data_IF_673185181640
#
_entry.id   IF_673185181640
#
_cell.length_a   1.000
_cell.length_b   1.000
_cell.length_c   1.000
_cell.angle_alpha   90.00
_cell.angle_beta   90.00
_cell.angle_gamma   90.00
#
_symmetry.space_group_name_H-M   'P 1'
#
loop_
_entity.id
_entity.type
_entity.pdbx_description
1 polymer ?
#
# COMPACT_ATOMS: atom_id res chain seq x y z
N UNK A 1 -43.45 49.21 18.41
CA UNK A 1 -42.21 49.13 17.48
C UNK A 1 -40.90 49.10 18.02
N UNK A 2 -40.44 47.69 18.32
CA UNK A 2 -38.66 47.61 18.85
C UNK A 2 -38.33 46.36 18.10
N UNK A 3 -37.83 46.51 17.26
CA UNK A 3 -37.02 45.21 16.38
C UNK A 3 -35.45 45.10 17.40
N UNK A 4 -36.26 43.89 17.61
CA UNK A 4 -34.97 42.84 18.47
C UNK A 4 -34.28 42.18 17.45
N UNK A 5 -33.41 42.64 16.26
CA UNK A 5 -32.05 42.40 16.14
C UNK A 5 -30.67 41.77 16.43
N UNK A 6 -30.01 41.08 16.01
CA UNK A 6 -28.60 40.24 16.61
C UNK A 6 -29.12 38.74 17.67
N UNK A 7 -28.35 37.74 17.25
CA UNK A 7 -27.33 37.53 16.29
C UNK A 7 -27.75 35.84 16.02
N UNK A 8 -28.11 35.77 14.83
CA UNK A 8 -27.52 34.47 14.13
C UNK A 8 -26.19 33.56 14.64
N UNK A 9 -25.79 33.13 15.49
CA UNK A 9 -24.48 32.34 15.35
C UNK A 9 -24.55 31.49 14.63
N UNK A 10 -24.50 31.66 13.25
CA UNK A 10 -24.03 30.38 12.45
C UNK A 10 -23.04 29.68 13.02
N UNK A 11 -22.94 28.63 13.55
CA UNK A 11 -21.82 27.94 13.53
C UNK A 11 -21.41 26.93 12.58
N UNK A 12 -20.95 27.29 11.88
CA UNK A 12 -20.27 26.59 10.37
C UNK A 12 -19.73 25.38 10.89
N UNK A 13 -19.98 24.22 11.34
CA UNK A 13 -19.60 23.27 11.85
C UNK A 13 -18.80 22.77 10.46
N UNK A 14 -17.59 23.27 10.27
CA UNK A 14 -16.59 22.53 9.60
C UNK A 14 -16.46 21.01 9.86
N UNK A 15 -17.34 19.87 8.39
CA UNK A 15 -17.23 18.86 8.34
C UNK A 15 -15.46 18.21 8.48
N UNK A 16 -14.52 18.05 9.07
CA UNK A 16 -13.27 18.08 8.80
C UNK A 16 -13.54 16.32 7.96
N UNK A 17 -13.52 16.24 6.86
CA UNK A 17 -13.51 15.00 6.33
C UNK A 17 -12.14 14.35 6.83
N UNK A 18 -12.26 13.35 6.99
CA UNK A 18 -10.63 12.82 7.74
C UNK A 18 -10.19 12.82 5.76
N UNK A 19 -8.93 13.14 5.67
CA UNK A 19 -7.90 13.65 4.81
C UNK A 19 -7.73 11.94 4.91
N UNK A 20 -8.07 11.08 4.09
CA UNK A 20 -7.45 9.73 4.22
C UNK A 20 -6.45 9.27 3.73
N UNK A 21 -5.43 9.39 4.73
CA UNK A 21 -3.98 9.54 4.61
C UNK A 21 -3.72 8.74 2.75
N UNK A 22 -2.63 9.46 2.43
CA UNK A 22 -2.03 9.18 1.19
C UNK A 22 -1.30 7.58 1.13
N UNK A 23 -0.86 7.91 2.29
CA UNK A 23 -0.18 6.26 3.04
C UNK A 23 -0.76 4.90 2.66
N UNK A 24 -2.20 4.83 3.17
CA UNK A 24 -3.13 3.72 2.81
C UNK A 24 -3.25 3.44 1.65
N UNK A 25 -3.61 4.50 0.85
CA UNK A 25 -3.69 3.67 -1.22
C UNK A 25 -2.66 3.20 -1.31
N UNK A 26 -1.42 3.96 -1.37
CA UNK A 26 -0.05 3.57 -1.74
C UNK A 26 0.82 2.27 -1.19
N UNK A 27 0.51 2.09 0.04
CA UNK A 27 0.65 0.52 0.88
C UNK A 27 -0.17 -0.66 0.09
N UNK A 28 -1.56 -0.29 -0.30
CA UNK A 28 -2.48 -1.19 -0.66
C UNK A 28 -1.93 -1.29 -2.08
N UNK A 29 -1.63 -0.68 -2.78
CA UNK A 29 -1.33 -0.72 -4.08
C UNK A 29 0.48 -1.52 -4.12
N UNK A 30 1.16 -1.18 -3.52
CA UNK A 30 2.24 -2.42 -3.44
C UNK A 30 2.28 -3.85 -2.70
N UNK A 31 1.30 -3.95 -1.73
CA UNK A 31 0.93 -5.13 -1.47
C UNK A 31 0.25 -6.45 -2.13
N UNK A 32 -0.84 -5.46 -3.13
CA UNK A 32 -1.25 -5.93 -4.37
C UNK A 32 -0.15 -6.36 -5.29
N UNK A 33 0.62 -5.91 -5.78
CA UNK A 33 1.46 -5.81 -6.73
C UNK A 33 2.25 -7.26 -6.18
N UNK A 34 2.96 -7.22 -4.81
CA UNK A 34 3.92 -8.09 -3.88
C UNK A 34 3.38 -9.67 -4.14
N UNK A 35 1.84 -9.40 -4.02
CA UNK A 35 0.75 -10.97 -3.78
C UNK A 35 0.81 -11.25 -5.48
N UNK A 36 0.74 -10.49 -6.25
CA UNK A 36 0.28 -10.84 -7.77
C UNK A 36 1.88 -11.57 -8.78
N UNK A 37 2.84 -10.93 -8.39
CA UNK A 37 3.85 -11.14 -8.27
C UNK A 37 4.35 -12.79 -7.94
N UNK A 38 4.43 -12.68 -6.54
CA UNK A 38 4.47 -13.96 -5.99
C UNK A 38 4.16 -15.26 -6.28
N UNK A 39 2.27 -14.57 -6.74
CA UNK A 39 1.56 -15.79 -6.89
C UNK A 39 2.13 -16.43 -8.54
N UNK A 40 2.34 -15.46 -9.26
CA UNK A 40 3.17 -15.52 -10.90
C UNK A 40 4.56 -16.49 -10.50
N UNK A 41 5.12 -16.18 -9.73
CA UNK A 41 6.55 -16.52 -9.72
C UNK A 41 5.89 -18.40 -8.81
N UNK A 42 5.52 -18.71 -7.90
CA UNK A 42 5.19 -19.47 -7.87
C UNK A 42 4.45 -20.58 -8.49
N UNK A 43 3.49 -20.00 -9.52
CA UNK A 43 2.70 -20.75 -10.57
C UNK A 43 3.42 -21.88 -11.47
N UNK A 44 4.70 -20.43 -11.63
CA UNK A 44 5.09 -20.63 -13.15
C UNK A 44 6.74 -21.16 -13.07
N UNK A 45 6.99 -20.96 -12.14
CA UNK A 45 8.82 -20.91 -11.56
C UNK A 45 9.37 -21.96 -12.28
N UNK A 46 8.64 -23.29 -12.19
CA UNK A 46 9.54 -24.95 -12.54
C UNK A 46 9.63 -24.61 -14.23
N UNK A 47 9.05 -23.65 -14.88
CA UNK A 47 8.64 -23.57 -16.51
C UNK A 47 9.87 -22.37 -16.68
N UNK A 48 10.41 -21.56 -15.78
CA UNK A 48 10.90 -20.03 -16.39
C UNK A 48 12.05 -20.69 -16.43
N UNK A 49 12.82 -19.62 -18.05
CA UNK A 49 14.43 -19.51 -18.32
C UNK A 49 14.89 -18.78 -17.13
N UNK A 50 15.89 -19.60 -16.24
CA UNK A 50 16.85 -18.47 -15.55
C UNK A 50 16.88 -17.33 -15.63
N UNK A 51 17.14 -16.65 -16.72
CA UNK A 51 16.99 -14.98 -17.15
C UNK A 51 15.44 -14.27 -16.81
N UNK A 52 14.79 -15.24 -16.87
CA UNK A 52 12.94 -14.60 -16.15
C UNK A 52 12.84 -14.70 -14.94
N UNK A 53 13.18 -15.67 -14.74
CA UNK A 53 13.17 -15.78 -12.78
C UNK A 53 13.99 -14.80 -12.35
N UNK A 54 15.11 -14.70 -12.92
CA UNK A 54 16.41 -13.54 -12.16
C UNK A 54 15.16 -12.22 -12.31
N UNK A 55 14.99 -11.99 -13.68
CA UNK A 55 14.20 -10.77 -13.72
C UNK A 55 12.94 -10.63 -13.13
N UNK A 56 11.75 -11.72 -12.62
CA UNK A 56 10.87 -11.49 -11.72
C UNK A 56 11.18 -11.41 -10.67
N UNK A 57 12.32 -11.90 -9.90
CA UNK A 57 12.41 -11.78 -8.55
C UNK A 57 13.58 -10.04 -8.20
N UNK A 58 13.92 -9.95 -9.36
CA UNK A 58 14.75 -8.52 -9.02
C UNK A 58 13.31 -7.59 -8.75
N UNK A 59 12.20 -7.67 -10.10
CA UNK A 59 11.20 -6.88 -10.15
C UNK A 59 10.17 -7.10 -8.51
N UNK A 60 9.84 -8.20 -8.19
CA UNK A 60 9.57 -8.69 -7.24
C UNK A 60 10.55 -7.49 -6.00
N UNK A 61 11.19 -7.87 -6.04
CA UNK A 61 12.64 -6.92 -4.55
C UNK A 61 12.18 -5.60 -4.89
N UNK A 62 12.07 -4.90 -5.98
CA UNK A 62 11.78 -3.54 -5.98
C UNK A 62 10.64 -3.23 -5.70
N UNK A 63 9.66 -4.18 -5.93
CA UNK A 63 8.14 -3.43 -5.03
C UNK A 63 8.16 -4.00 -3.44
N UNK A 64 8.62 -5.14 -2.71
CA UNK A 64 8.95 -5.39 -1.56
C UNK A 64 9.39 -4.25 -0.95
N UNK A 65 10.24 -3.65 -1.46
CA UNK A 65 11.08 -2.69 -0.62
C UNK A 65 10.19 -1.45 -0.69
N UNK A 66 9.39 -0.83 -1.94
CA UNK A 66 8.46 0.06 -1.63
C UNK A 66 6.97 0.02 -0.67
N UNK A 67 6.71 -1.78 -0.77
CA UNK A 67 5.97 -1.98 0.31
C UNK A 67 5.87 -1.91 2.11
N UNK A 68 7.83 -2.31 1.68
CA UNK A 68 8.01 -2.06 3.11
C UNK A 68 8.42 -0.70 3.75
N UNK A 69 8.65 0.53 3.00
CA UNK A 69 8.34 2.25 2.65
C UNK A 69 7.31 2.14 3.50
N UNK A 70 6.54 2.32 2.25
CA UNK A 70 4.57 2.98 3.09
C UNK A 70 4.03 1.93 3.54
N UNK A 71 4.46 1.20 4.41
CA UNK A 71 3.45 -0.05 4.17
C UNK A 71 3.79 0.19 6.06
N UNK A 72 2.35 -0.50 7.56
CA UNK A 72 2.72 -0.81 8.91
C UNK A 72 2.05 -1.72 9.00
N UNK A 73 1.99 -2.29 10.12
CA UNK A 73 1.40 -3.52 11.08
C UNK A 73 1.33 -4.75 9.85
N UNK A 74 -0.19 -5.28 9.79
CA UNK A 74 0.59 -6.34 9.48
C UNK A 74 1.08 -6.27 7.70
N UNK A 75 0.43 -5.36 7.09
CA UNK A 75 0.81 -4.90 5.35
C UNK A 75 2.15 -5.07 5.58
N UNK A 76 2.94 -3.99 6.44
CA UNK A 76 4.09 -4.53 6.59
C UNK A 76 4.84 -5.78 7.46
N UNK A 77 4.12 -6.61 8.22
CA UNK A 77 4.76 -8.08 8.18
C UNK A 77 4.53 -8.94 6.72
N UNK A 78 3.79 -8.60 5.97
CA UNK A 78 3.79 -9.60 4.94
C UNK A 78 4.73 -8.98 3.96
N UNK A 79 5.10 -7.87 3.87
CA UNK A 79 5.95 -7.37 3.00
C UNK A 79 7.44 -7.97 3.27
N UNK A 80 7.94 -8.05 4.86
CA UNK A 80 8.59 -8.32 5.63
C UNK A 80 9.18 -9.49 5.09
N UNK A 81 7.87 -10.54 5.33
CA UNK A 81 8.32 -11.82 4.76
C UNK A 81 8.23 -12.82 3.48
N UNK A 82 7.90 -11.75 2.37
CA UNK A 82 7.94 -11.94 1.37
C UNK A 82 9.79 -11.38 0.76
N UNK A 83 10.18 -9.96 1.42
CA UNK A 83 11.47 -9.67 1.50
C UNK A 83 12.85 -11.38 1.67
N UNK A 84 12.22 -11.92 2.65
CA UNK A 84 13.25 -12.49 3.43
C UNK A 84 12.81 -13.28 2.30
N UNK A 85 12.00 -14.04 1.55
CA UNK A 85 11.68 -15.19 1.09
C UNK A 85 12.51 -14.84 -0.51
N UNK A 86 12.45 -13.21 -0.70
CA UNK A 86 13.04 -13.50 -1.93
C UNK A 86 14.72 -13.31 -1.94
N UNK A 87 15.20 -12.87 -0.68
CA UNK A 87 16.98 -13.07 -0.32
C UNK A 87 17.21 -14.49 -0.59
N UNK A 88 16.48 -15.20 -0.16
CA UNK A 88 16.81 -16.94 0.12
C UNK A 88 16.47 -17.83 -1.49
N UNK A 89 16.15 -16.83 -2.58
CA UNK A 89 15.87 -17.32 -4.21
C UNK A 89 17.24 -16.90 -4.97
#
# INVERSE_FOLDING_TARGET
>A
MKVITLSVLILVVLSVMPVVAEEGYSCNAWVSNVQRKVKFIQNFDPDLSRMTKQTLFDDLKFDTKQCLADCEGEKFRYCNEIAKWVENQ
#
